data_IF_510487773876
#
_entry.id   IF_510487773876
#
_cell.length_a   1.000
_cell.length_b   1.000
_cell.length_c   1.000
_cell.angle_alpha   90.00
_cell.angle_beta   90.00
_cell.angle_gamma   90.00
#
_symmetry.space_group_name_H-M   'P 1'
#
loop_
_entity.id
_entity.type
_entity.pdbx_description
1 polymer ?
#
# COMPACT_ATOMS: atom_id res chain seq x y z
N UNK A 1 -18.46 -0.91 27.32
CA UNK A 1 -17.28 -1.77 26.42
C UNK A 1 -16.94 -1.98 24.91
N UNK A 2 -16.25 -0.91 24.08
CA UNK A 2 -16.34 -1.12 22.47
C UNK A 2 -15.22 -2.17 22.28
N UNK A 3 -15.54 -3.30 22.00
CA UNK A 3 -14.97 -4.15 21.59
C UNK A 3 -14.62 -4.30 20.54
N UNK A 4 -13.38 -3.57 20.04
CA UNK A 4 -12.64 -3.63 19.04
C UNK A 4 -13.34 -5.08 17.85
N UNK A 5 -13.88 -5.07 16.37
CA UNK A 5 -14.16 -5.88 15.83
C UNK A 5 -13.03 -6.93 15.38
N UNK A 6 -13.16 -7.91 15.32
CA UNK A 6 -12.13 -8.65 15.37
C UNK A 6 -12.42 -9.14 13.79
N UNK A 7 -11.53 -7.75 13.06
CA UNK A 7 -11.58 -8.32 11.91
C UNK A 7 -10.24 -8.41 11.64
N UNK A 8 -9.54 -9.61 11.25
CA UNK A 8 -8.03 -9.66 10.82
C UNK A 8 -8.31 -9.27 9.40
N UNK A 9 -8.20 -7.81 8.95
CA UNK A 9 -8.06 -7.29 7.86
C UNK A 9 -6.98 -6.83 7.35
N UNK A 10 -6.59 -6.32 5.82
CA UNK A 10 -5.11 -6.23 5.69
C UNK A 10 -5.03 -4.60 5.96
N UNK A 11 -6.92 -3.76 6.31
CA UNK A 11 -6.64 -2.43 6.33
C UNK A 11 -6.41 -1.85 6.95
N UNK A 12 -5.76 -2.80 8.61
CA UNK A 12 -5.36 -2.17 9.79
C UNK A 12 -4.25 -1.79 9.74
N UNK A 13 -3.26 -2.54 8.86
CA UNK A 13 -2.04 -1.88 8.69
C UNK A 13 -1.84 -1.17 7.84
N UNK A 14 -2.50 -0.52 6.90
CA UNK A 14 -2.33 0.50 6.19
C UNK A 14 -3.24 1.50 7.17
N UNK A 15 -4.00 1.62 8.03
CA UNK A 15 -4.95 2.28 8.34
C UNK A 15 -3.91 2.87 9.52
N UNK A 16 -3.28 1.97 10.60
CA UNK A 16 -1.71 2.63 11.31
C UNK A 16 -1.19 3.25 10.72
N UNK A 17 -0.21 2.68 9.52
CA UNK A 17 0.51 3.19 8.77
C UNK A 17 0.13 4.85 8.25
N UNK A 18 -1.04 5.22 7.90
CA UNK A 18 -1.12 6.64 7.99
C UNK A 18 -1.32 7.40 8.85
N UNK A 19 -1.66 6.71 10.19
CA UNK A 19 -1.74 7.64 11.27
C UNK A 19 -0.27 7.38 12.17
N UNK A 20 0.54 6.89 11.91
CA UNK A 20 2.22 6.68 12.36
C UNK A 20 2.96 7.58 11.08
N UNK A 21 2.29 8.03 10.35
CA UNK A 21 3.18 8.75 9.15
C UNK A 21 2.34 9.85 9.11
N UNK A 22 1.41 10.56 9.35
CA UNK A 22 1.20 11.53 9.63
C UNK A 22 1.76 12.24 11.07
N UNK A 23 1.16 11.55 12.64
CA UNK A 23 1.89 11.88 13.09
C UNK A 23 3.37 12.03 13.31
N UNK A 24 4.57 11.71 12.84
CA UNK A 24 6.17 11.65 12.67
C UNK A 24 6.27 12.85 12.26
N UNK A 25 5.35 12.71 10.95
CA UNK A 25 5.78 14.16 9.95
C UNK A 25 5.37 15.21 10.69
N UNK A 26 4.02 15.28 11.05
CA UNK A 26 3.76 16.64 12.07
C UNK A 26 4.42 16.84 13.07
N UNK A 27 4.85 16.31 14.22
CA UNK A 27 5.98 16.17 15.11
C UNK A 27 7.53 16.85 14.40
N UNK A 28 7.62 16.03 13.60
CA UNK A 28 9.20 17.00 12.74
C UNK A 28 8.69 18.31 12.77
N UNK A 29 7.65 18.53 11.46
CA UNK A 29 7.13 19.90 11.60
C UNK A 29 7.00 20.54 12.52
N UNK A 30 6.42 20.57 13.78
CA UNK A 30 6.51 21.58 14.98
C UNK A 30 7.67 21.87 15.64
N UNK A 31 8.39 20.44 15.55
CA UNK A 31 10.04 20.80 16.22
C UNK A 31 10.39 21.35 15.19
N UNK A 32 10.61 21.83 13.85
CA UNK A 32 10.96 22.82 12.93
C UNK A 32 12.23 21.54 12.76
N UNK A 33 12.01 20.43 12.14
CA UNK A 33 12.97 19.44 12.37
C UNK A 33 13.02 18.67 10.70
N UNK A 34 11.71 18.73 10.27
CA UNK A 34 11.42 17.83 8.95
C UNK A 34 12.22 18.26 8.13
N UNK A 35 13.47 17.20 7.41
CA UNK A 35 14.03 17.27 5.96
C UNK A 35 13.08 18.09 5.30
N UNK A 36 13.84 19.00 4.17
CA UNK A 36 13.29 19.39 3.13
C UNK A 36 13.20 18.21 2.04
N UNK A 37 14.13 16.95 2.06
CA UNK A 37 14.03 15.72 1.24
C UNK A 37 13.49 14.63 2.03
N UNK A 38 12.86 14.72 2.99
CA UNK A 38 11.83 13.57 3.81
C UNK A 38 11.39 12.70 2.82
N UNK A 39 12.05 11.34 3.25
CA UNK A 39 11.32 10.22 2.58
C UNK A 39 10.12 9.32 3.32
N UNK A 40 9.00 8.81 2.86
CA UNK A 40 8.60 7.63 3.34
C UNK A 40 8.10 6.59 2.16
N UNK A 41 9.07 5.48 2.44
CA UNK A 41 8.96 3.88 1.66
C UNK A 41 7.77 3.01 2.13
N UNK A 42 6.98 2.62 0.95
CA UNK A 42 6.29 1.61 0.96
C UNK A 42 6.19 0.64 -0.37
N UNK A 43 5.53 -0.84 0.28
CA UNK A 43 5.29 -1.30 -0.84
C UNK A 43 4.29 -1.38 -2.00
N UNK A 44 4.32 -1.16 -3.16
CA UNK A 44 3.45 -1.40 -4.04
C UNK A 44 1.73 -1.73 -3.98
N UNK A 45 1.53 -2.43 -2.99
CA UNK A 45 0.87 -3.38 -2.92
C UNK A 45 -0.12 -2.77 -1.38
N UNK A 46 0.73 -1.61 -0.69
CA UNK A 46 0.22 -0.78 0.66
C UNK A 46 -0.54 0.27 -0.01
N UNK A 47 -1.57 0.69 0.87
CA UNK A 47 -2.58 2.09 0.48
C UNK A 47 -2.14 3.35 0.18
N UNK A 48 -2.61 3.92 -0.62
CA UNK A 48 -2.20 5.54 -1.04
C UNK A 48 -2.67 6.52 -0.19
N UNK A 49 -3.65 6.34 0.98
CA UNK A 49 -3.71 7.41 2.30
C UNK A 49 -2.50 7.93 2.92
N UNK A 50 -1.63 6.93 3.08
CA UNK A 50 -0.07 7.72 3.66
C UNK A 50 0.56 8.23 2.54
N UNK A 51 0.30 8.10 1.58
CA UNK A 51 0.97 8.89 0.59
C UNK A 51 0.22 10.62 0.66
N UNK A 52 -0.93 10.28 0.24
CA UNK A 52 -1.76 11.62 0.40
C UNK A 52 -1.41 12.75 1.77
N UNK A 53 -1.06 11.90 3.26
CA UNK A 53 -0.58 11.97 4.10
C UNK A 53 0.75 12.71 3.73
N UNK A 54 1.88 12.11 3.19
CA UNK A 54 3.10 12.37 3.11
C UNK A 54 3.11 13.88 2.19
N UNK A 55 2.56 13.66 1.31
CA UNK A 55 2.53 14.67 0.57
C UNK A 55 1.95 15.98 1.04
N UNK A 56 1.09 16.07 1.99
CA UNK A 56 0.57 17.30 2.52
C UNK A 56 1.28 17.90 3.20
N UNK A 57 2.39 17.16 3.54
CA UNK A 57 3.80 17.93 4.70
C UNK A 57 5.25 18.01 3.36
N UNK A 58 4.94 17.66 2.62
CA UNK A 58 5.78 17.91 1.21
C UNK A 58 6.84 16.99 1.66
N UNK A 59 6.70 15.40 2.13
CA UNK A 59 7.67 14.27 2.16
C UNK A 59 7.58 13.91 0.59
N UNK A 60 8.48 13.36 0.20
CA UNK A 60 8.24 12.56 -0.63
C UNK A 60 7.53 10.41 -0.50
N UNK A 61 6.56 10.15 -1.21
CA UNK A 61 6.58 8.37 -1.24
C UNK A 61 7.36 7.93 -2.03
N UNK A 62 7.94 7.04 -1.85
CA UNK A 62 8.54 5.66 -2.82
C UNK A 62 7.91 4.53 -2.32
N UNK A 63 7.44 3.94 -3.97
CA UNK A 63 6.91 3.01 -4.01
C UNK A 63 7.71 1.87 -4.16
N UNK A 64 8.25 0.64 -3.58
CA UNK A 64 9.21 -0.36 -3.73
C UNK A 64 8.05 -1.69 -3.68
N UNK A 65 9.11 -2.72 -4.49
CA UNK A 65 8.42 -4.08 -4.51
C UNK A 65 8.22 -4.63 -3.00
N UNK A 66 7.22 -5.56 -2.97
CA UNK A 66 6.62 -6.56 -2.03
C UNK A 66 8.15 -7.32 -1.26
N UNK A 67 8.20 -6.98 0.40
CA UNK A 67 8.75 -7.35 0.96
C UNK A 67 10.07 -6.50 1.39
N UNK A 68 10.38 -5.96 2.61
CA UNK A 68 11.03 -4.74 3.64
C UNK A 68 12.61 -4.92 2.92
N UNK A 69 13.05 -6.11 2.10
CA UNK A 69 14.46 -5.88 1.83
C UNK A 69 14.36 -4.57 0.61
N UNK A 70 13.53 -4.32 -0.24
CA UNK A 70 13.43 -3.22 -0.86
C UNK A 70 13.32 -2.15 -0.22
N UNK A 71 13.12 -1.56 1.20
CA UNK A 71 12.61 -0.90 1.95
C UNK A 71 14.14 -0.58 2.34
N UNK A 72 15.24 -1.38 2.76
CA UNK A 72 16.04 -1.57 3.38
C UNK A 72 17.16 -0.99 2.39
N UNK A 73 17.16 -1.50 0.92
CA UNK A 73 17.89 -1.08 -0.30
C UNK A 73 17.79 -0.14 -0.33
N UNK A 74 16.36 0.74 -0.69
CA UNK A 74 15.92 1.77 -0.62
C UNK A 74 17.20 3.24 0.63
N UNK A 75 17.12 2.65 1.81
CA UNK A 75 17.42 3.19 2.89
C UNK A 75 18.72 3.45 3.11
N UNK A 76 19.75 2.16 2.22
CA UNK A 76 21.39 1.93 1.88
C UNK A 76 21.55 3.14 0.99
N UNK A 77 21.07 2.94 -0.23
CA UNK A 77 20.78 4.41 -1.10
C UNK A 77 20.67 5.85 -0.87
N UNK A 78 19.93 6.03 0.25
CA UNK A 78 20.00 7.10 0.31
C UNK A 78 20.92 7.74 1.58
N UNK A 79 21.39 6.67 2.40
CA UNK A 79 22.59 7.17 3.55
C UNK A 79 24.11 7.19 2.45
N UNK A 80 23.67 6.00 1.32
CA UNK A 80 25.57 6.28 0.50
C UNK A 80 25.19 7.64 -1.07
N UNK A 81 23.89 8.02 -0.74
CA UNK A 81 23.88 9.47 -1.79
C UNK A 81 23.36 10.40 -0.65
N UNK A 82 22.93 10.26 0.05
CA UNK A 82 22.30 12.13 0.78
C UNK A 82 21.03 12.08 -0.24
N UNK A 83 20.51 11.87 -0.95
CA UNK A 83 19.33 11.68 -1.75
C UNK A 83 18.24 12.30 -1.12
N UNK A 84 18.04 11.27 -0.23
CA UNK A 84 16.75 11.56 0.76
C UNK A 84 16.92 11.12 2.57
N UNK A 85 16.13 11.62 3.18
CA UNK A 85 16.41 11.40 4.17
C UNK A 85 15.03 10.44 4.73
N UNK A 86 14.89 9.42 5.24
CA UNK A 86 14.69 8.05 5.45
C UNK A 86 13.50 8.63 6.68
N UNK A 87 12.07 8.69 6.59
CA UNK A 87 11.40 8.98 8.09
C UNK A 87 10.31 7.88 8.25
N UNK A 88 10.20 6.94 7.21
CA UNK A 88 9.54 5.83 7.63
C UNK A 88 9.32 4.65 6.75
N UNK A 89 8.98 3.48 6.81
CA UNK A 89 8.95 2.37 5.91
C UNK A 89 8.11 1.42 6.42
N UNK A 90 7.00 1.26 5.26
CA UNK A 90 6.06 0.48 5.95
C UNK A 90 5.52 -0.72 4.54
N UNK A 91 4.78 -2.02 4.83
CA UNK A 91 4.03 -2.99 4.38
C UNK A 91 2.73 -3.21 5.14
N UNK A 92 1.61 -3.48 3.84
CA UNK A 92 0.41 -3.45 4.61
C UNK A 92 0.15 -4.26 5.81
N UNK A 93 0.87 -4.89 5.36
CA UNK A 93 1.20 -6.13 6.40
C UNK A 93 1.39 -6.33 8.54
N UNK A 94 1.25 -5.07 8.38
CA UNK A 94 1.84 -4.46 9.80
C UNK A 94 3.63 -4.65 9.75
N UNK A 95 4.26 -4.36 8.86
CA UNK A 95 5.73 -4.38 8.68
C UNK A 95 6.01 -2.86 8.85
N UNK A 96 6.56 -2.39 9.83
CA UNK A 96 6.96 -0.91 10.41
C UNK A 96 8.29 -0.52 10.36
N UNK A 97 8.84 0.41 10.31
CA UNK A 97 10.29 0.74 10.34
C UNK A 97 10.29 2.06 10.43
N UNK A 98 10.92 2.58 11.90
CA UNK A 98 10.84 3.95 11.73
C UNK A 98 12.31 5.00 12.01
N UNK A 99 13.33 4.31 12.43
CA UNK A 99 14.82 4.26 12.38
C UNK A 99 15.60 3.52 11.59
N UNK A 100 16.23 3.78 10.83
CA UNK A 100 17.03 3.04 9.99
C UNK A 100 18.17 2.80 10.44
N UNK A 101 18.57 2.03 11.41
CA UNK A 101 19.75 1.54 12.15
C UNK A 101 19.56 -0.03 12.01
N UNK A 102 18.28 -0.78 11.76
CA UNK A 102 18.10 -2.03 11.49
C UNK A 102 17.87 -1.63 10.25
N UNK A 103 17.37 -2.83 9.58
CA UNK A 103 17.27 -2.81 7.67
C UNK A 103 16.19 -3.84 7.73
N UNK A 104 15.36 -3.98 8.68
CA UNK A 104 13.69 -4.94 8.52
C UNK A 104 13.24 -4.59 9.37
N UNK A 105 11.74 -4.81 9.18
CA UNK A 105 10.42 -4.49 10.18
C UNK A 105 10.72 -4.28 12.01
N UNK A 106 10.91 -3.46 12.90
CA UNK A 106 11.08 -3.58 14.26
C UNK A 106 9.60 -3.15 14.71
N UNK A 107 8.90 -4.41 15.13
CA UNK A 107 8.17 -4.06 16.35
C UNK A 107 8.27 -3.74 17.42
N UNK A 108 9.32 -2.98 17.96
CA UNK A 108 9.88 -2.73 19.53
C UNK A 108 9.49 -1.21 18.84
N UNK A 109 10.51 -0.79 17.58
CA UNK A 109 10.29 1.00 17.41
C UNK A 109 8.68 1.06 16.87
N UNK A 110 8.01 0.44 16.28
CA UNK A 110 6.57 0.82 15.61
C UNK A 110 5.66 0.61 17.10
N UNK A 111 5.98 -0.31 17.99
CA UNK A 111 5.08 -0.36 19.35
C UNK A 111 5.24 1.25 20.26
N UNK A 112 6.68 1.74 20.39
CA UNK A 112 6.99 2.52 20.94
C UNK A 112 6.39 4.09 20.60
N UNK A 113 6.76 4.12 18.56
CA UNK A 113 5.92 5.25 18.26
C UNK A 113 4.30 5.20 18.63
N UNK A 114 3.54 4.00 18.02
CA UNK A 114 2.29 4.30 18.43
C UNK A 114 1.77 4.57 19.47
N UNK A 115 2.54 4.35 21.08
CA UNK A 115 2.35 4.36 21.99
C UNK A 115 2.28 5.81 22.23
N UNK A 116 3.34 6.28 21.69
CA UNK A 116 3.35 7.78 21.73
C UNK A 116 2.28 8.28 21.07
N UNK A 117 2.10 7.90 19.83
CA UNK A 117 0.77 8.93 19.02
C UNK A 117 -0.58 8.94 19.68
N UNK A 118 -0.77 6.65 20.57
CA UNK A 118 -1.90 7.41 21.26
C UNK A 118 -1.63 7.94 22.69
N UNK A 119 -0.75 8.03 23.26
CA UNK A 119 -0.76 9.64 24.24
C UNK A 119 -1.33 10.92 23.93
N UNK A 120 -0.59 11.16 22.37
CA UNK A 120 -0.38 12.37 21.93
C UNK A 120 -2.32 12.69 21.69
N UNK A 121 -3.07 11.70 21.07
CA UNK A 121 -4.52 12.02 21.23
C UNK A 121 -5.62 11.94 22.44
N UNK A 122 -4.77 10.76 23.37
CA UNK A 122 -5.32 10.93 24.21
C UNK A 122 -5.54 12.47 25.30
N UNK A 123 -4.30 13.15 25.08
CA UNK A 123 -3.94 14.27 25.53
C UNK A 123 -5.08 15.54 25.05
N UNK A 124 -5.66 15.21 23.90
CA UNK A 124 -6.35 15.99 23.03
C UNK A 124 -7.90 15.59 23.08
N UNK A 125 -8.30 14.71 24.12
CA UNK A 125 -9.30 13.72 24.24
C UNK A 125 -10.13 13.32 23.38
N UNK A 126 -8.84 12.85 21.89
CA UNK A 126 -9.20 11.75 20.97
C UNK A 126 -8.87 10.65 21.69
N UNK A 127 -9.06 9.71 20.66
CA UNK A 127 -8.81 8.46 20.26
C UNK A 127 -7.86 8.15 18.79
N UNK A 128 -7.19 6.96 18.90
CA UNK A 128 -6.47 6.90 17.47
C UNK A 128 -7.31 6.65 16.22
N UNK A 129 -8.67 6.17 16.43
CA UNK A 129 -9.64 6.34 15.25
C UNK A 129 -10.36 7.92 15.37
N UNK A 130 -10.37 8.43 16.17
CA UNK A 130 -10.53 10.09 16.07
C UNK A 130 -9.60 10.40 14.78
N UNK A 131 -8.10 10.12 15.09
CA UNK A 131 -7.23 10.68 13.94
C UNK A 131 -7.44 10.24 12.70
N UNK A 132 -7.47 8.92 12.38
CA UNK A 132 -7.89 8.30 11.24
C UNK A 132 -9.05 8.80 11.04
N UNK A 133 -10.24 9.15 11.47
CA UNK A 133 -11.25 9.64 10.58
C UNK A 133 -11.12 11.24 10.11
N UNK A 134 -10.04 12.27 11.37
CA UNK A 134 -9.85 13.22 10.46
C UNK A 134 -8.91 12.85 9.23
N UNK A 135 -7.96 12.09 9.01
CA UNK A 135 -7.16 11.73 7.95
C UNK A 135 -8.45 11.50 6.74
N UNK A 136 -9.16 10.49 6.93
CA UNK A 136 -10.26 10.31 5.99
C UNK A 136 -10.60 11.71 5.57
N UNK A 137 -10.98 12.25 6.26
CA UNK A 137 -11.79 13.39 6.11
C UNK A 137 -11.45 14.82 5.44
N UNK A 138 -9.95 14.61 5.26
CA UNK A 138 -8.61 15.19 5.02
C UNK A 138 -8.38 15.04 3.02
N UNK A 139 -8.38 13.36 3.33
CA UNK A 139 -7.64 12.79 2.17
C UNK A 139 -8.93 12.34 1.36
N UNK A 140 -10.04 12.26 1.40
CA UNK A 140 -10.95 11.08 1.07
C UNK A 140 -10.47 9.56 2.34
N UNK A 141 -11.81 9.23 1.43
CA UNK A 141 -11.56 7.26 1.76
C UNK A 141 -10.85 6.35 1.46
N UNK A 142 -10.24 5.92 1.77
CA UNK A 142 -9.07 5.06 1.41
C UNK A 142 -9.62 3.49 2.18
N UNK A 143 -10.07 2.30 1.30
CA UNK A 143 -10.61 0.81 1.60
C UNK A 143 -9.50 -0.21 1.15
N UNK A 144 -8.91 -0.83 1.73
CA UNK A 144 -8.06 -2.05 1.04
C UNK A 144 -8.27 -3.26 1.48
N UNK A 145 -8.94 -4.11 0.49
CA UNK A 145 -8.80 -5.53 0.55
C UNK A 145 -7.85 -6.63 -0.06
N UNK A 146 -7.49 -7.44 0.92
CA UNK A 146 -6.66 -8.92 0.14
C UNK A 146 -7.33 -9.91 0.16
N UNK A 147 -7.08 -10.59 -1.06
CA UNK A 147 -8.11 -12.35 -1.29
C UNK A 147 -6.86 -13.19 -1.43
N UNK A 148 -6.61 -14.03 -0.63
CA UNK A 148 -5.97 -15.03 -0.26
C UNK A 148 -6.57 -16.09 -1.25
N UNK A 149 -6.48 -16.78 -2.43
CA UNK A 149 -6.77 -17.78 -2.92
C UNK A 149 -6.07 -18.83 -3.17
N UNK A 150 -6.24 -20.10 -2.42
CA UNK A 150 -5.28 -21.06 -2.60
C UNK A 150 -5.95 -22.57 -3.50
N UNK A 151 -5.04 -22.65 -4.35
CA UNK A 151 -5.21 -23.27 -5.70
C UNK A 151 -4.60 -24.76 -5.08
N UNK A 152 -5.51 -25.56 -4.80
CA UNK A 152 -5.46 -26.90 -4.40
C UNK A 152 -4.89 -28.22 -5.23
N UNK A 153 -4.23 -29.32 -5.32
CA UNK A 153 -3.64 -30.10 -6.25
C UNK A 153 -2.43 -29.68 -7.18
N UNK A 154 -1.99 -30.78 -7.59
CA UNK A 154 -0.86 -31.10 -8.36
C UNK A 154 -0.84 -29.48 -9.43
N UNK A 155 -1.93 -29.31 -10.16
CA UNK A 155 -1.96 -28.56 -11.12
C UNK A 155 -2.17 -26.74 -10.93
N UNK A 156 -2.21 -26.39 -9.56
CA UNK A 156 -2.44 -25.55 -8.59
C UNK A 156 -1.26 -24.27 -9.44
N UNK A 157 -0.18 -24.66 -9.60
CA UNK A 157 0.98 -24.11 -9.81
C UNK A 157 0.81 -23.30 -11.30
N UNK A 158 0.31 -24.43 -12.32
CA UNK A 158 -0.08 -24.39 -13.69
C UNK A 158 -0.98 -23.46 -13.83
N UNK A 159 -2.33 -23.32 -13.21
CA UNK A 159 -3.86 -23.27 -12.94
C UNK A 159 -3.34 -21.20 -12.81
N UNK A 160 -1.85 -21.46 -11.64
CA UNK A 160 -2.07 -19.27 -11.30
C UNK A 160 -0.93 -18.91 -12.28
N UNK A 161 0.12 -19.93 -13.52
CA UNK A 161 0.68 -19.26 -14.12
C UNK A 161 -0.33 -18.97 -15.46
N UNK A 162 -1.51 -19.80 -15.74
CA UNK A 162 -2.32 -19.63 -16.96
C UNK A 162 -3.36 -18.46 -16.42
N UNK A 163 -3.54 -18.22 -16.03
CA UNK A 163 -4.26 -16.87 -15.08
C UNK A 163 -3.42 -15.43 -15.36
N UNK A 164 -2.01 -15.78 -14.65
CA UNK A 164 -1.19 -14.27 -14.93
C UNK A 164 -0.90 -13.87 -16.67
N UNK A 165 -0.42 -15.25 -17.43
CA UNK A 165 -0.15 -15.18 -18.63
C UNK A 165 -1.30 -15.02 -19.52
N UNK A 166 -2.74 -15.17 -18.99
CA UNK A 166 -4.07 -14.48 -19.67
C UNK A 166 -4.40 -13.29 -19.46
N UNK A 167 -3.62 -12.56 -17.90
CA UNK A 167 -4.23 -11.34 -17.86
C UNK A 167 -3.05 -10.28 -18.69
N UNK A 168 -1.99 -11.31 -18.78
CA UNK A 168 -0.93 -10.51 -19.63
C UNK A 168 -0.80 -10.45 -21.01
N UNK A 169 -1.79 -11.43 -21.43
CA UNK A 169 -2.21 -11.61 -23.34
C UNK A 169 -3.59 -11.29 -23.76
N UNK A 170 -4.10 -10.60 -22.48
CA UNK A 170 -5.57 -9.89 -22.34
C UNK A 170 -5.65 -8.65 -21.33
N UNK A 171 -5.14 -7.63 -21.69
CA UNK A 171 -4.88 -6.82 -20.46
C UNK A 171 -6.51 -6.38 -20.68
N UNK A 172 -6.91 -6.57 -19.02
CA UNK A 172 -8.05 -6.02 -18.79
C UNK A 172 -8.40 -4.17 -18.96
N UNK A 173 -9.20 -4.02 -19.61
CA UNK A 173 -9.84 -2.54 -19.76
C UNK A 173 -10.32 -1.36 -19.13
N UNK A 174 -11.15 -2.32 -17.95
CA UNK A 174 -11.97 -2.13 -16.55
C UNK A 174 -12.03 -2.99 -15.76
N UNK A 175 -12.20 -2.57 -14.63
CA UNK A 175 -12.71 -3.31 -13.37
C UNK A 175 -13.67 -2.20 -12.66
N UNK A 176 -14.92 -3.14 -11.85
CA UNK A 176 -15.48 -2.56 -11.41
C UNK A 176 -16.58 -1.27 -11.78
N UNK A 177 -16.64 -1.40 -13.29
CA UNK A 177 -17.31 -0.56 -14.16
C UNK A 177 -16.11 1.08 -14.20
N UNK A 178 -14.87 0.80 -13.57
CA UNK A 178 -13.76 1.98 -13.81
C UNK A 178 -13.09 1.23 -14.69
N UNK A 179 -11.98 2.22 -15.63
CA UNK A 179 -11.34 2.39 -16.66
C UNK A 179 -10.19 2.05 -16.02
N UNK A 180 -9.45 0.75 -16.55
CA UNK A 180 -7.65 1.00 -16.21
C UNK A 180 -6.91 2.16 -17.25
N UNK A 181 -6.19 2.86 -16.28
CA UNK A 181 -6.12 4.04 -16.65
C UNK A 181 -4.33 3.73 -16.94
N UNK A 182 -3.84 2.91 -16.09
CA UNK A 182 -2.44 2.49 -16.17
C UNK A 182 -2.22 0.90 -15.95
N UNK A 183 -1.97 0.06 -16.90
CA UNK A 183 -1.02 -1.47 -16.50
C UNK A 183 0.12 -2.04 -16.56
N UNK A 184 0.73 -2.40 -15.44
CA UNK A 184 1.86 -2.32 -14.61
C UNK A 184 1.90 -4.08 -15.10
N UNK A 185 3.03 -4.62 -15.16
CA UNK A 185 3.77 -5.60 -15.54
C UNK A 185 5.07 -5.44 -14.85
N UNK A 186 5.54 -5.82 -13.73
CA UNK A 186 6.67 -6.15 -13.55
C UNK A 186 7.61 -7.10 -13.30
N UNK A 187 6.82 -8.16 -13.96
CA UNK A 187 7.74 -8.91 -14.71
C UNK A 187 8.84 -8.57 -15.96
N UNK A 188 8.41 -7.87 -16.63
CA UNK A 188 8.98 -7.03 -17.73
C UNK A 188 9.23 -5.85 -17.47
N UNK A 189 9.09 -4.98 -16.41
CA UNK A 189 9.30 -3.73 -16.12
C UNK A 189 8.84 -2.72 -16.68
N UNK A 190 7.43 -3.22 -17.50
CA UNK A 190 6.99 -2.02 -18.45
C UNK A 190 5.43 -1.95 -17.55
N UNK A 191 4.87 -0.66 -18.25
CA UNK A 191 3.94 -0.13 -18.12
C UNK A 191 3.30 0.71 -19.35
N UNK A 192 1.78 0.35 -19.36
CA UNK A 192 1.14 0.85 -20.63
C UNK A 192 -0.08 1.99 -19.82
N UNK A 193 -0.23 3.10 -20.64
CA UNK A 193 -1.47 4.16 -20.28
C UNK A 193 -3.07 3.27 -20.97
N UNK A 194 -3.94 4.03 -20.55
CA UNK A 194 -4.82 3.91 -21.64
C UNK A 194 -4.97 4.80 -23.47
N UNK A 195 -3.78 5.36 -23.20
CA UNK A 195 -3.53 5.56 -25.04
C UNK A 195 -2.87 4.29 -25.49
N UNK A 196 -2.13 3.27 -24.74
CA UNK A 196 -1.46 2.28 -25.26
C UNK A 196 0.12 2.76 -25.55
N UNK A 197 0.83 3.87 -24.94
CA UNK A 197 1.79 4.57 -24.49
C UNK A 197 2.72 3.39 -23.66
N UNK A 198 3.71 2.74 -23.83
CA UNK A 198 4.39 2.03 -23.01
C UNK A 198 5.35 3.06 -22.61
N UNK A 199 6.23 2.65 -20.97
CA UNK A 199 6.93 2.77 -20.06
C UNK A 199 7.46 2.30 -19.53
N UNK A 200 9.11 2.58 -19.52
CA UNK A 200 9.50 1.48 -17.93
C UNK A 200 9.12 1.93 -16.17
N UNK A 201 8.85 0.93 -15.76
CA UNK A 201 8.56 1.11 -14.46
C UNK A 201 9.21 1.22 -13.28
N UNK A 202 10.82 1.04 -13.87
CA UNK A 202 12.46 1.61 -12.96
C UNK A 202 12.34 0.56 -11.42
N UNK A 203 11.31 -0.37 -11.90
CA UNK A 203 11.80 -0.88 -10.39
C UNK A 203 12.33 -2.50 -10.73
N UNK A 204 12.87 -3.24 -9.47
CA UNK A 204 13.41 -4.66 -9.99
C UNK A 204 12.31 -5.46 -10.84
N UNK A 205 12.44 -6.52 -11.16
CA UNK A 205 11.72 -7.51 -12.20
C UNK A 205 10.89 -8.13 -11.09
N UNK A 206 9.79 -8.32 -10.62
CA UNK A 206 8.86 -9.29 -9.90
C UNK A 206 7.34 -10.00 -10.88
N UNK A 207 7.18 -10.90 -10.24
CA UNK A 207 6.07 -11.36 -10.92
C UNK A 207 4.56 -11.24 -10.47
N UNK A 208 4.43 -9.55 -10.72
CA UNK A 208 3.11 -9.29 -10.03
C UNK A 208 2.55 -8.25 -11.50
N UNK A 209 1.35 -7.91 -11.35
CA UNK A 209 0.72 -7.11 -12.38
C UNK A 209 -0.23 -6.12 -11.57
N UNK A 210 0.30 -4.90 -11.94
CA UNK A 210 -0.97 -3.68 -11.04
C UNK A 210 -1.86 -3.00 -12.24
N UNK A 211 -2.65 -2.96 -11.90
CA UNK A 211 -3.82 -1.98 -12.49
C UNK A 211 -4.16 -0.72 -11.61
N UNK A 212 -3.81 0.48 -12.45
CA UNK A 212 -4.28 1.78 -11.54
C UNK A 212 -5.86 1.93 -12.51
N UNK A 213 -6.99 2.54 -11.66
CA UNK A 213 -7.79 2.93 -12.37
C UNK A 213 -8.16 4.51 -12.42
N UNK A 214 -9.19 4.90 -13.40
CA UNK A 214 -9.46 6.40 -13.57
C UNK A 214 -9.35 7.22 -12.28
N UNK A 215 -9.99 7.08 -11.28
CA UNK A 215 -10.01 7.33 -10.23
C UNK A 215 -9.13 7.28 -9.22
N UNK A 216 -7.99 6.83 -9.39
CA UNK A 216 -6.71 6.18 -8.49
C UNK A 216 -6.89 4.88 -7.59
N UNK A 217 -8.10 4.13 -7.52
CA UNK A 217 -8.55 3.28 -6.94
C UNK A 217 -7.42 2.19 -7.86
N UNK A 218 -7.15 1.03 -7.10
CA UNK A 218 -6.12 0.04 -8.14
C UNK A 218 -6.55 -1.70 -7.63
N UNK A 219 -5.60 -2.32 -8.28
CA UNK A 219 -5.76 -3.82 -8.16
C UNK A 219 -4.19 -4.04 -8.55
N UNK A 220 -3.73 -5.18 -7.40
CA UNK A 220 -2.67 -6.21 -7.76
C UNK A 220 -3.06 -7.36 -7.65
N UNK A 221 -1.98 -7.91 -8.58
CA UNK A 221 -2.21 -9.43 -8.66
C UNK A 221 -0.73 -10.28 -8.60
N UNK A 222 -0.73 -10.92 -7.28
CA UNK A 222 0.67 -11.78 -6.71
C UNK A 222 0.54 -13.15 -6.80
N UNK A 223 1.20 -13.83 -7.19
CA UNK A 223 1.40 -15.39 -7.06
C UNK A 223 2.32 -15.24 -5.50
N UNK A 224 1.63 -16.15 -4.82
CA UNK A 224 2.99 -16.60 -3.76
C UNK A 224 4.48 -17.41 -4.58
N UNK A 225 5.43 -16.79 -3.91
CA UNK A 225 6.68 -17.75 -3.88
C UNK A 225 6.82 -18.65 -3.55
N UNK A 226 6.49 -19.29 -2.24
CA UNK A 226 6.42 -20.90 -1.84
C UNK A 226 5.26 -21.23 -1.52
N UNK A 227 4.11 -21.16 -1.78
CA UNK A 227 2.65 -21.94 -1.63
C UNK A 227 1.82 -21.66 -3.03
N UNK A 228 0.82 -22.72 -3.42
CA UNK A 228 0.07 -22.94 -4.67
C UNK A 228 -1.09 -21.61 -4.40
N UNK A 229 -0.70 -20.07 -4.13
CA UNK A 229 -1.33 -19.31 -3.62
C UNK A 229 -1.43 -18.40 -4.56
N UNK A 230 -2.66 -17.29 -4.62
CA UNK A 230 -2.41 -16.12 -5.53
C UNK A 230 -3.48 -14.89 -4.48
N UNK A 231 -2.80 -14.07 -4.50
CA UNK A 231 -3.19 -12.69 -3.97
C UNK A 231 -4.07 -11.66 -4.62
N UNK A 232 -5.02 -11.51 -4.50
CA UNK A 232 -5.51 -10.36 -5.21
C UNK A 232 -5.36 -8.68 -4.20
N UNK A 233 -5.01 -8.07 -4.54
CA UNK A 233 -5.20 -6.32 -3.49
C UNK A 233 -5.77 -5.66 -4.23
N UNK A 234 -6.67 -5.14 -3.55
CA UNK A 234 -7.61 -4.18 -3.95
C UNK A 234 -7.16 -2.83 -2.50
N UNK A 235 -7.30 -1.76 -3.74
CA UNK A 235 -7.01 -0.35 -3.18
C UNK A 235 -8.05 0.37 -3.71
N UNK A 236 -9.22 1.04 -2.92
CA UNK A 236 -10.48 1.56 -3.53
C UNK A 236 -10.32 2.91 -2.57
N UNK A 237 -10.71 3.96 -3.88
CA UNK A 237 -10.57 5.69 -3.32
C UNK A 237 -11.96 5.96 -3.41
N UNK A 238 -13.03 6.76 -2.04
CA UNK A 238 -13.25 7.60 -2.53
C UNK A 238 -14.24 8.89 -1.94
N UNK A 239 -15.43 9.53 -1.54
CA UNK A 239 -15.63 10.05 -1.05
C UNK A 239 -16.19 10.39 0.07
N UNK A 240 -16.89 8.94 0.45
CA UNK A 240 -17.11 8.74 1.91
C UNK A 240 -16.74 6.70 1.77
N UNK A 241 -17.11 6.44 3.07
CA UNK A 241 -16.56 5.02 3.73
C UNK A 241 -17.54 4.38 3.15
N UNK A 242 -18.87 4.19 2.86
CA UNK A 242 -20.43 3.34 2.29
C UNK A 242 -19.69 3.07 0.29
N UNK A 243 -19.13 4.58 0.20
CA UNK A 243 -19.00 4.10 -1.40
C UNK A 243 -17.66 3.75 -1.94
N UNK A 244 -16.82 3.70 -0.84
CA UNK A 244 -15.36 2.84 -0.68
C UNK A 244 -15.63 1.61 -0.67
N UNK A 245 -16.90 1.17 0.47
CA UNK A 245 -17.27 -0.23 0.43
C UNK A 245 -17.77 -0.96 -0.88
N UNK A 246 -18.83 -0.16 -1.35
CA UNK A 246 -19.42 -0.33 -2.87
C UNK A 246 -18.21 -0.89 -3.91
N UNK A 247 -17.25 0.47 -3.94
CA UNK A 247 -16.47 0.11 -4.93
C UNK A 247 -15.63 -1.36 -4.68
N UNK A 248 -15.09 -1.36 -2.87
CA UNK A 248 -14.28 -2.68 -3.07
C UNK A 248 -14.85 -3.97 -3.81
N UNK A 249 -16.48 -4.34 -3.38
CA UNK A 249 -17.01 -5.00 -3.62
C UNK A 249 -17.60 -5.27 -5.48
N UNK A 250 -17.32 -4.42 -5.74
CA UNK A 250 -17.56 -4.30 -6.92
C UNK A 250 -16.24 -5.02 -8.00
N UNK A 251 -15.01 -4.14 -7.33
CA UNK A 251 -13.87 -4.63 -7.97
C UNK A 251 -13.84 -6.03 -7.81
N UNK A 252 -14.06 -6.71 -5.88
CA UNK A 252 -14.13 -8.13 -6.06
C UNK A 252 -14.56 -8.76 -6.88
N UNK A 253 -15.94 -8.11 -7.29
CA UNK A 253 -16.72 -9.63 -7.93
C UNK A 253 -16.21 -9.51 -9.37
N UNK A 254 -15.73 -8.81 -10.18
CA UNK A 254 -14.69 -8.90 -10.88
C UNK A 254 -13.53 -9.83 -10.89
N UNK A 255 -12.85 -9.57 -10.00
CA UNK A 255 -11.55 -10.44 -9.55
C UNK A 255 -11.94 -12.00 -9.37
N UNK A 256 -13.39 -12.05 -9.01
CA UNK A 256 -14.00 -13.72 -9.03
C UNK A 256 -14.25 -14.24 -10.00
N UNK A 257 -14.21 -13.55 -10.83
CA UNK A 257 -14.69 -13.76 -12.19
C UNK A 257 -13.85 -14.36 -12.82
N UNK A 258 -12.78 -14.40 -12.74
CA UNK A 258 -11.22 -14.55 -13.10
C UNK A 258 -10.92 -15.64 -12.34
N UNK A 259 -11.26 -16.23 -10.96
CA UNK A 259 -10.75 -17.02 -10.52
C UNK A 259 -11.62 -18.32 -11.20
#
# INVERSE_FOLDING_TARGET
THSFPTRRSSDLGNQIAAILVDYLLYAHQQAGTLPSNALVVKSIVSSELPTAVAQSYGAEMMNVLTGFKFIAEQIQHDEETGEHTFMFGFEESYGYLVKSFVRDKDAVQAVLLLTEVAAHFKNEGKTLYDGLQALYAKHGYFLEKTISVTVAGLEGPQKIKALLDGLRSSVPTSFGGLKVALAQDFAVNEQKDANGVVSEIGLPTSNVLKYILEDGSWIAVRPSGTEPKIKFYIGAKADSEEAAKEKVAALQADLEKLQ
#
